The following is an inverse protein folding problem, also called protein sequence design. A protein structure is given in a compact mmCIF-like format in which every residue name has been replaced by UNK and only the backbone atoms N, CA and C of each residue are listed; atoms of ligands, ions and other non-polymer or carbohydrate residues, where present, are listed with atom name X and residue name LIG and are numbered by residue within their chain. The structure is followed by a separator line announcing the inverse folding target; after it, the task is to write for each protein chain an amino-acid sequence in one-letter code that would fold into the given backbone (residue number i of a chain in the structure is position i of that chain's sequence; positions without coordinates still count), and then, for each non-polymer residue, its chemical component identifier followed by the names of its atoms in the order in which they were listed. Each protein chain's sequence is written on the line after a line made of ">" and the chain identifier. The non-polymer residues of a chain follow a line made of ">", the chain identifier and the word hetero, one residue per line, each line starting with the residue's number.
data_IF_241492254699
#
_entry.id   IF_241492254699
#
_cell.length_a   1.000
_cell.length_b   1.000
_cell.length_c   1.000
_cell.angle_alpha   90.00
_cell.angle_beta   90.00
_cell.angle_gamma   90.00
#
_symmetry.space_group_name_H-M   'P 1'
#
loop_
_entity.id
_entity.type
_entity.pdbx_description
1 polymer ?
#
# COMPACT_ATOMS: atom_id res chain seq x y z
N UNK A 1 -45.94 -15.37 -50.89
CA UNK A 1 -45.76 -15.01 -49.49
C UNK A 1 -45.97 -13.75 -50.18
N UNK A 2 -46.43 -12.68 -49.35
CA UNK A 2 -46.48 -11.32 -50.03
C UNK A 2 -45.59 -10.76 -49.07
N UNK A 3 -44.73 -9.85 -49.98
CA UNK A 3 -43.75 -8.64 -49.94
C UNK A 3 -44.08 -7.40 -48.62
N UNK A 4 -45.25 -7.83 -47.83
CA UNK A 4 -45.72 -6.39 -46.76
C UNK A 4 -44.66 -7.41 -45.64
N UNK A 5 -44.73 -8.52 -45.38
CA UNK A 5 -44.71 -9.02 -43.89
C UNK A 5 -42.76 -8.58 -43.64
N UNK A 6 -42.10 -9.01 -44.59
CA UNK A 6 -41.12 -9.14 -44.32
C UNK A 6 -40.14 -7.13 -43.98
N UNK A 7 -41.24 -6.26 -44.51
CA UNK A 7 -40.50 -4.60 -44.26
C UNK A 7 -41.60 -4.71 -43.06
N UNK A 8 -42.35 -5.20 -42.24
CA UNK A 8 -42.73 -4.90 -40.59
C UNK A 8 -41.54 -5.34 -40.10
N UNK A 9 -41.11 -6.89 -40.05
CA UNK A 9 -39.95 -6.76 -39.52
C UNK A 9 -38.84 -6.21 -39.42
N UNK A 10 -38.40 -5.69 -40.59
CA UNK A 10 -36.92 -4.48 -40.39
C UNK A 10 -37.55 -3.83 -39.74
N UNK A 11 -38.45 -2.74 -40.09
CA UNK A 11 -39.05 -1.94 -38.89
C UNK A 11 -38.99 -2.13 -37.63
N UNK A 12 -39.74 -3.52 -37.02
CA UNK A 12 -39.39 -3.44 -35.51
C UNK A 12 -37.96 -3.98 -35.05
N UNK A 13 -37.04 -4.52 -35.99
CA UNK A 13 -35.87 -4.82 -35.32
C UNK A 13 -35.34 -3.65 -35.38
N UNK A 14 -35.41 -2.53 -36.18
CA UNK A 14 -34.65 -1.90 -36.06
C UNK A 14 -34.93 -0.84 -35.15
N UNK A 15 -36.20 -0.61 -35.05
CA UNK A 15 -36.84 -0.05 -33.61
C UNK A 15 -36.11 -0.57 -32.08
N UNK A 16 -36.11 -1.65 -32.01
CA UNK A 16 -35.79 -2.57 -31.20
C UNK A 16 -34.00 -2.29 -30.67
N UNK A 17 -33.21 -2.24 -31.89
CA UNK A 17 -32.09 -2.12 -31.59
C UNK A 17 -31.63 -0.09 -31.27
N UNK A 18 -32.19 0.77 -31.68
CA UNK A 18 -32.78 2.35 -31.38
C UNK A 18 -33.18 2.26 -29.62
N UNK A 19 -33.89 1.52 -29.29
CA UNK A 19 -34.58 1.42 -28.02
C UNK A 19 -33.19 0.70 -27.21
N UNK A 20 -32.59 -0.41 -27.41
CA UNK A 20 -31.73 -0.89 -26.95
C UNK A 20 -30.43 0.25 -26.93
N UNK A 21 -29.75 0.99 -27.90
CA UNK A 21 -28.82 1.67 -28.02
C UNK A 21 -29.32 3.30 -27.20
N UNK A 22 -30.35 3.61 -26.98
CA UNK A 22 -31.43 4.91 -26.04
C UNK A 22 -30.47 4.22 -24.83
N UNK A 23 -30.99 3.37 -24.11
CA UNK A 23 -31.09 2.24 -23.09
C UNK A 23 -29.34 2.62 -22.77
N UNK A 24 -28.55 1.75 -23.11
CA UNK A 24 -27.53 1.61 -22.78
C UNK A 24 -26.70 3.20 -23.16
N UNK A 25 -27.10 3.97 -24.02
CA UNK A 25 -26.57 5.59 -24.20
C UNK A 25 -26.81 6.52 -22.70
N UNK A 26 -28.00 5.93 -22.40
CA UNK A 26 -28.65 6.92 -20.86
C UNK A 26 -28.05 5.99 -20.14
N UNK A 27 -27.74 4.82 -19.61
CA UNK A 27 -26.75 4.01 -18.61
C UNK A 27 -25.67 4.54 -18.72
N UNK A 28 -24.80 5.08 -19.61
CA UNK A 28 -23.75 5.61 -19.71
C UNK A 28 -23.57 6.67 -18.66
N UNK A 29 -24.99 7.40 -19.03
CA UNK A 29 -24.75 8.81 -18.11
C UNK A 29 -25.29 9.09 -17.06
N UNK A 30 -25.65 7.58 -16.44
CA UNK A 30 -26.14 6.97 -14.92
C UNK A 30 -25.29 7.50 -14.05
N UNK A 31 -25.04 8.20 -13.52
CA UNK A 31 -23.60 8.51 -12.59
C UNK A 31 -22.35 8.45 -12.68
N UNK A 32 -21.53 9.34 -13.59
CA UNK A 32 -20.38 9.62 -12.81
C UNK A 32 -20.54 10.13 -11.47
N UNK A 33 -20.32 9.05 -10.70
CA UNK A 33 -20.23 8.90 -9.02
C UNK A 33 -18.72 10.65 -8.92
N UNK A 34 -19.11 11.14 -7.76
CA UNK A 34 -18.08 12.05 -7.53
C UNK A 34 -16.95 11.64 -6.29
N UNK A 35 -15.55 11.84 -6.65
CA UNK A 35 -14.91 11.09 -5.90
C UNK A 35 -15.19 10.99 -3.88
N UNK A 36 -16.07 11.92 -3.71
CA UNK A 36 -16.54 11.76 -2.31
C UNK A 36 -17.70 10.63 -2.02
N UNK A 37 -19.18 10.60 -3.11
CA UNK A 37 -19.71 9.56 -2.98
C UNK A 37 -19.00 8.14 -3.20
N UNK A 38 -18.27 7.91 -4.14
CA UNK A 38 -17.29 6.71 -4.44
C UNK A 38 -16.62 6.15 -3.03
N UNK A 39 -16.36 6.92 -2.81
CA UNK A 39 -15.30 6.68 -0.82
C UNK A 39 -16.19 6.34 0.29
N UNK A 40 -17.85 6.91 -0.54
CA UNK A 40 -18.79 6.93 0.94
C UNK A 40 -19.50 5.36 0.34
N UNK A 41 -19.89 5.11 -0.86
CA UNK A 41 -19.96 3.45 -1.35
C UNK A 41 -19.04 2.43 -0.54
N UNK A 42 -17.38 2.74 -0.80
CA UNK A 42 -16.60 1.93 0.01
C UNK A 42 -16.83 1.80 1.53
N UNK A 43 -17.21 2.89 2.07
CA UNK A 43 -17.27 2.52 3.71
C UNK A 43 -18.77 1.92 3.54
N UNK A 44 -19.78 2.25 2.97
CA UNK A 44 -20.89 1.21 3.33
C UNK A 44 -20.61 -0.24 2.91
N UNK A 45 -19.61 -0.72 2.33
CA UNK A 45 -19.33 -2.06 1.87
C UNK A 45 -18.68 -2.33 3.25
N UNK A 46 -17.87 -1.58 3.64
CA UNK A 46 -17.42 -1.54 5.07
C UNK A 46 -18.00 -2.13 6.28
N UNK A 47 -19.07 -1.04 6.51
CA UNK A 47 -20.33 -1.57 7.47
C UNK A 47 -20.77 -2.53 7.84
N UNK A 48 -21.42 -2.39 6.09
CA UNK A 48 -22.41 -3.66 5.98
C UNK A 48 -21.19 -5.04 6.19
N UNK A 49 -19.86 -5.05 5.94
CA UNK A 49 -19.32 -6.33 6.06
C UNK A 49 -18.68 -6.94 4.90
N UNK A 50 -19.59 -6.25 3.93
CA UNK A 50 -19.61 -6.80 2.65
C UNK A 50 -17.60 -6.67 1.76
N UNK A 51 -16.72 -7.06 2.71
CA UNK A 51 -15.19 -7.03 2.16
C UNK A 51 -14.99 -7.30 0.71
N UNK A 52 -15.39 -8.35 0.39
CA UNK A 52 -15.12 -8.63 -0.66
C UNK A 52 -15.47 -7.85 -1.84
N UNK A 53 -16.73 -7.47 -1.90
CA UNK A 53 -17.22 -6.22 -3.08
C UNK A 53 -16.32 -4.59 -2.58
N UNK A 54 -15.97 -4.21 -0.67
CA UNK A 54 -15.09 -3.06 -1.29
C UNK A 54 -13.98 -3.77 -1.51
N UNK A 55 -12.93 -4.37 -1.72
CA UNK A 55 -11.87 -4.59 -2.18
C UNK A 55 -11.86 -4.32 -4.18
N UNK A 56 -12.89 -4.47 -4.47
CA UNK A 56 -13.26 -3.86 -6.14
C UNK A 56 -13.51 -2.21 -5.93
N UNK A 57 -12.87 -1.65 -5.38
CA UNK A 57 -12.95 -0.18 -5.21
C UNK A 57 -11.74 0.26 -5.58
N UNK A 58 -10.77 -0.30 -4.91
CA UNK A 58 -9.10 -0.40 -5.30
C UNK A 58 -8.62 -0.69 -6.23
N UNK A 59 -7.81 -0.08 -6.97
CA UNK A 59 -7.41 0.15 -8.72
C UNK A 59 -7.17 -1.25 -8.56
N UNK A 60 -7.01 -1.81 -9.72
CA UNK A 60 -6.57 -3.53 -9.80
C UNK A 60 -5.02 -3.46 -9.55
N UNK A 61 -4.22 -2.84 -9.86
CA UNK A 61 -2.68 -2.81 -9.82
C UNK A 61 -2.40 -2.18 -9.02
N UNK A 62 -3.30 -1.40 -7.76
CA UNK A 62 -2.68 -1.40 -6.58
C UNK A 62 -3.85 -2.61 -5.23
N UNK A 63 -4.45 -3.18 -5.74
CA UNK A 63 -5.21 -4.60 -5.19
C UNK A 63 -3.75 -5.58 -5.43
N UNK A 64 -3.53 -5.94 -6.61
CA UNK A 64 -2.56 -6.59 -7.50
C UNK A 64 -0.73 -6.57 -6.35
N UNK A 65 -0.74 -5.30 -5.99
CA UNK A 65 0.41 -4.89 -5.61
C UNK A 65 0.19 -5.29 -3.99
N UNK A 66 -0.81 -5.31 -3.00
CA UNK A 66 -1.46 -5.54 -1.88
C UNK A 66 -1.36 -7.10 -2.36
N UNK A 67 -1.62 -7.68 -2.88
CA UNK A 67 -1.93 -9.10 -2.83
C UNK A 67 -1.04 -9.90 -3.32
N UNK A 68 0.33 -9.46 -3.63
CA UNK A 68 1.62 -9.72 -4.21
C UNK A 68 2.21 -10.74 -3.69
N UNK A 69 2.94 -10.73 -2.84
CA UNK A 69 3.26 -11.67 -1.75
C UNK A 69 2.35 -12.81 -1.01
N UNK A 70 1.36 -12.28 -0.91
CA UNK A 70 0.48 -13.52 -0.22
C UNK A 70 0.24 -12.99 1.21
N UNK A 71 0.96 -11.60 1.49
CA UNK A 71 0.66 -11.36 2.80
C UNK A 71 -0.55 -11.03 3.61
N UNK A 72 -0.81 -11.44 4.24
CA UNK A 72 -1.87 -11.11 4.99
C UNK A 72 -1.92 -10.56 6.55
N UNK A 73 -2.58 -10.10 7.06
CA UNK A 73 -3.10 -9.91 8.68
C UNK A 73 -4.12 -9.90 9.72
N UNK A 74 -3.84 -10.45 10.10
CA UNK A 74 -5.03 -11.71 11.37
C UNK A 74 -5.62 -10.19 11.77
N UNK A 75 -7.57 -10.21 11.23
CA UNK A 75 -8.29 -9.90 11.96
C UNK A 75 -8.12 -8.49 10.81
N UNK A 76 -8.12 -8.47 9.93
CA UNK A 76 -7.65 -7.45 8.72
C UNK A 76 -8.30 -7.61 7.18
N UNK A 77 -9.91 -7.29 7.14
CA UNK A 77 -10.42 -7.86 6.30
C UNK A 77 -10.06 -7.46 4.91
N UNK A 78 -9.98 -6.23 4.59
CA UNK A 78 -9.41 -5.75 3.48
C UNK A 78 -7.64 -5.07 3.75
N UNK A 79 -6.43 -5.71 3.05
CA UNK A 79 -5.36 -5.78 2.90
C UNK A 79 -4.76 -4.50 2.45
N UNK A 80 -5.41 -4.15 1.35
CA UNK A 80 -5.50 -2.92 0.97
C UNK A 80 -5.58 -1.33 1.36
N UNK A 81 -6.08 -1.77 2.14
CA UNK A 81 -6.41 -0.71 3.18
C UNK A 81 -6.03 -0.78 4.80
N UNK A 82 -4.91 -1.78 4.60
CA UNK A 82 -4.74 -1.83 6.22
C UNK A 82 -3.84 -0.83 6.65
N UNK A 83 -3.24 -0.23 6.33
CA UNK A 83 -2.42 1.08 7.29
C UNK A 83 -3.42 2.47 7.51
N UNK A 84 -4.98 2.12 6.96
CA UNK A 84 -5.62 3.09 8.12
C UNK A 84 -6.51 2.78 8.98
N UNK A 85 -6.35 4.39 9.82
CA UNK A 85 -7.27 3.97 10.65
C UNK A 85 -8.34 3.06 11.18
N UNK A 86 -9.01 3.12 9.67
CA UNK A 86 -10.81 2.38 9.90
C UNK A 86 -10.27 1.43 9.81
N UNK A 87 -9.47 0.13 9.06
CA UNK A 87 -9.72 -0.64 8.76
C UNK A 87 -8.66 -1.54 10.46
N UNK A 88 -7.86 -0.73 10.52
CA UNK A 88 -7.28 -0.94 12.02
C UNK A 88 -8.12 -1.29 13.54
N UNK A 89 -9.18 -0.09 13.22
CA UNK A 89 -9.82 -0.42 14.05
C UNK A 89 -11.77 -0.28 14.11
N UNK A 90 -11.62 -1.72 12.94
CA UNK A 90 -13.38 -1.37 12.44
C UNK A 90 -14.31 -1.48 12.55
N UNK A 91 -14.31 -2.51 13.62
CA UNK A 91 -15.14 -2.47 14.83
C UNK A 91 -15.85 -1.40 15.65
N UNK A 92 -15.11 -0.42 15.85
CA UNK A 92 -15.52 0.75 16.33
C UNK A 92 -15.50 1.88 14.96
N UNK A 93 -14.43 1.85 14.03
CA UNK A 93 -14.98 2.92 13.01
C UNK A 93 -15.66 2.49 11.87
N UNK A 94 -16.47 1.44 12.00
CA UNK A 94 -18.17 1.27 11.41
C UNK A 94 -18.94 2.31 11.64
N UNK A 95 -19.60 2.87 12.79
CA UNK A 95 -20.18 3.69 13.40
C UNK A 95 -19.40 4.95 13.01
N UNK A 96 -18.40 5.56 12.34
CA UNK A 96 -18.34 6.52 12.06
C UNK A 96 -18.29 7.19 10.62
N UNK A 97 -18.81 6.07 9.91
CA UNK A 97 -18.34 6.58 8.43
C UNK A 97 -19.31 7.31 7.98
N UNK A 98 -20.73 7.24 8.12
CA UNK A 98 -21.63 7.75 7.57
C UNK A 98 -21.71 9.26 6.31
N UNK A 99 -20.83 9.78 7.00
CA UNK A 99 -20.02 11.70 7.10
C UNK A 99 -18.94 12.05 7.36
N UNK A 100 -17.80 11.15 7.08
CA UNK A 100 -16.86 11.69 7.41
C UNK A 100 -15.71 12.20 6.89
N UNK A 101 -15.88 12.37 5.68
CA UNK A 101 -15.05 13.30 4.62
C UNK A 101 -15.61 14.75 4.57
N UNK A 102 -14.22 15.62 5.77
CA UNK A 102 -14.15 16.61 5.87
C UNK A 102 -13.51 17.67 4.09
N UNK A 103 -12.70 17.35 3.76
CA UNK A 103 -11.91 17.90 2.77
C UNK A 103 -11.61 16.97 1.69
N UNK A 104 -12.12 17.62 0.21
CA UNK A 104 -11.96 17.09 -1.05
C UNK A 104 -10.81 18.01 -1.93
N UNK A 105 -9.40 17.73 -2.38
CA UNK A 105 -8.47 18.57 -3.11
C UNK A 105 -8.67 17.90 -4.57
N UNK A 106 -8.77 18.42 -5.43
CA UNK A 106 -8.29 17.91 -6.76
C UNK A 106 -6.83 18.05 -7.05
N UNK A 107 -6.06 16.65 -7.03
CA UNK A 107 -4.64 17.01 -7.27
C UNK A 107 -4.03 17.56 -8.60
N UNK A 108 -2.67 18.00 -9.19
CA UNK A 108 -2.65 18.49 -10.29
C UNK A 108 -2.84 17.47 -11.73
N UNK A 109 -3.27 17.77 -12.84
CA UNK A 109 -3.35 16.40 -13.61
C UNK A 109 -4.87 16.58 -13.78
N UNK A 110 -5.40 17.00 -13.22
CA UNK A 110 -7.09 16.89 -13.08
C UNK A 110 -7.74 15.38 -13.23
N UNK A 111 -7.07 14.51 -12.97
CA UNK A 111 -6.93 12.68 -12.62
C UNK A 111 -7.21 11.98 -11.48
N UNK A 112 -6.66 13.20 -10.59
CA UNK A 112 -6.43 12.76 -9.13
C UNK A 112 -7.16 13.45 -7.99
N UNK A 113 -8.07 13.02 -6.83
CA UNK A 113 -8.62 13.90 -6.11
C UNK A 113 -7.54 13.04 -4.46
N UNK A 114 -7.33 14.12 -3.49
CA UNK A 114 -7.21 13.65 -2.14
C UNK A 114 -8.31 13.91 -1.49
N UNK A 115 -9.07 12.82 -0.62
CA UNK A 115 -10.11 12.74 0.32
C UNK A 115 -9.63 12.65 1.39
N UNK A 116 -9.68 13.81 2.61
CA UNK A 116 -9.66 13.87 4.09
C UNK A 116 -10.85 12.76 4.88
N UNK A 117 -10.59 11.94 5.83
CA UNK A 117 -11.89 11.36 6.74
C UNK A 117 -11.54 11.57 7.60
N UNK A 118 -12.32 12.23 8.09
CA UNK A 118 -12.10 13.16 9.79
C UNK A 118 -13.16 12.05 10.54
N UNK A 119 -12.94 11.59 11.56
CA UNK A 119 -13.97 11.15 12.71
C UNK A 119 -13.56 11.70 14.17
N UNK A 120 -14.15 11.55 15.30
CA UNK A 120 -13.91 12.35 16.35
C UNK A 120 -14.62 11.00 17.09
N UNK A 121 -13.57 10.24 17.92
CA UNK A 121 -13.53 9.08 19.02
C UNK A 121 -12.85 9.52 20.34
N UNK A 122 -13.99 9.82 21.24
CA UNK A 122 -14.13 10.31 22.80
C UNK A 122 -13.51 11.70 22.76
N UNK A 123 -12.26 12.31 23.16
CA UNK A 123 -11.26 13.44 23.25
C UNK A 123 -10.62 13.27 21.85
N UNK A 124 -10.45 12.32 20.90
CA UNK A 124 -9.10 11.95 19.78
C UNK A 124 -9.75 12.42 18.18
N UNK A 125 -8.98 13.57 17.79
CA UNK A 125 -9.38 13.60 16.31
C UNK A 125 -8.42 12.29 15.80
N UNK A 126 -9.24 11.68 14.53
CA UNK A 126 -8.84 10.64 13.60
C UNK A 126 -9.00 11.28 12.66
N UNK A 127 -7.63 11.17 11.42
CA UNK A 127 -7.53 12.09 10.31
C UNK A 127 -7.02 10.99 9.46
N UNK A 128 -7.49 10.84 8.20
CA UNK A 128 -6.79 10.01 7.29
C UNK A 128 -7.19 10.41 5.78
N UNK A 129 -6.18 10.39 4.96
CA UNK A 129 -5.83 10.84 3.65
C UNK A 129 -6.04 9.63 2.52
N UNK A 130 -7.50 9.31 1.89
CA UNK A 130 -7.12 8.70 1.01
C UNK A 130 -6.89 9.53 -0.69
N UNK A 131 -6.33 8.43 -1.64
CA UNK A 131 -6.58 9.17 -2.86
C UNK A 131 -7.00 8.23 -3.65
N UNK A 132 -7.53 9.39 -4.40
CA UNK A 132 -8.58 8.71 -5.65
C UNK A 132 -7.61 8.67 -7.53
N UNK A 133 -7.89 7.86 -8.28
CA UNK A 133 -7.78 7.96 -9.73
C UNK A 133 -8.93 8.06 -10.27
N UNK A 134 -9.39 8.75 -11.70
CA UNK A 134 -10.55 8.65 -12.71
C UNK A 134 -9.81 8.14 -14.15
N UNK A 135 -9.86 7.07 -14.03
CA UNK A 135 -9.54 6.24 -15.26
C UNK A 135 -10.46 5.26 -16.06
N UNK A 136 -10.86 5.21 -17.30
CA UNK A 136 -11.20 4.84 -18.42
C UNK A 136 -12.98 5.03 -17.59
N UNK A 137 -13.12 6.25 -17.31
CA UNK A 137 -14.61 6.99 -16.79
C UNK A 137 -15.16 5.83 -15.36
N UNK A 138 -14.06 5.35 -14.67
CA UNK A 138 -14.82 4.90 -13.42
C UNK A 138 -13.27 5.51 -12.18
N UNK A 139 -13.76 6.07 -11.06
CA UNK A 139 -13.08 6.63 -10.06
C UNK A 139 -12.44 5.16 -9.65
N UNK A 140 -11.54 5.11 -8.55
CA UNK A 140 -10.72 3.72 -8.09
C UNK A 140 -9.95 4.59 -6.81
N UNK A 141 -9.50 3.57 -6.11
CA UNK A 141 -9.07 4.11 -5.02
C UNK A 141 -7.46 3.75 -5.33
N UNK A 142 -6.68 4.27 -4.76
CA UNK A 142 -5.36 3.94 -5.20
C UNK A 142 -4.15 4.48 -4.39
N UNK A 143 -3.07 4.01 -4.00
CA UNK A 143 -2.16 4.57 -3.24
C UNK A 143 -1.26 5.95 -3.31
N UNK A 144 -1.10 6.64 -2.74
CA UNK A 144 -0.26 8.17 -2.83
C UNK A 144 0.90 8.04 -3.71
N UNK A 145 1.81 6.36 -3.92
CA UNK A 145 2.98 6.57 -4.80
C UNK A 145 2.65 6.26 -6.14
N UNK A 146 0.72 5.92 -6.25
CA UNK A 146 0.47 5.79 -7.40
C UNK A 146 0.25 7.44 -8.22
N UNK A 147 0.12 8.24 -7.48
CA UNK A 147 0.06 9.58 -8.02
C UNK A 147 1.42 10.14 -8.09
N UNK A 148 2.22 10.33 -6.83
CA UNK A 148 3.16 11.01 -6.46
C UNK A 148 4.35 10.66 -7.94
N UNK A 149 4.13 9.25 -7.98
CA UNK A 149 5.95 8.30 -8.39
C UNK A 149 4.96 8.38 -10.36
N UNK A 150 4.26 8.36 -10.57
CA UNK A 150 3.64 7.86 -11.41
C UNK A 150 4.52 8.48 -12.66
N UNK A 151 5.13 8.93 -13.29
CA UNK A 151 6.30 9.58 -14.36
C UNK A 151 7.82 9.04 -13.96
N UNK A 152 8.02 8.53 -12.85
CA UNK A 152 9.05 8.20 -12.12
C UNK A 152 9.91 6.95 -13.54
N UNK A 153 10.93 7.44 -13.59
CA UNK A 153 11.87 6.54 -14.27
C UNK A 153 12.32 4.66 -14.08
N UNK A 154 11.86 4.18 -14.18
CA UNK A 154 12.18 2.93 -13.45
C UNK A 154 13.30 2.15 -13.98
N UNK A 155 13.97 1.45 -13.40
CA UNK A 155 15.56 0.84 -12.97
C UNK A 155 14.49 -0.66 -12.69
N UNK A 156 15.28 -2.00 -13.11
CA UNK A 156 14.92 -2.66 -12.81
C UNK A 156 15.94 -3.76 -12.09
N UNK A 157 16.54 -4.74 -11.49
CA UNK A 157 17.54 -5.43 -10.64
C UNK A 157 16.86 -6.81 -11.01
N UNK A 158 17.71 -7.92 -10.24
CA UNK A 158 17.06 -9.38 -10.39
C UNK A 158 15.83 -9.44 -9.32
N UNK A 159 15.90 -8.30 -7.85
CA UNK A 159 14.76 -8.49 -7.13
C UNK A 159 13.81 -7.09 -7.38
N UNK A 160 14.56 -6.39 -7.97
CA UNK A 160 13.73 -4.86 -7.72
C UNK A 160 13.37 -4.12 -8.53
N UNK A 161 12.09 -3.53 -8.71
CA UNK A 161 11.51 -2.34 -9.75
C UNK A 161 11.54 -1.25 -8.49
N UNK A 162 12.80 -0.64 -9.14
CA UNK A 162 12.44 0.84 -8.51
C UNK A 162 12.47 1.74 -9.71
N UNK A 163 11.20 2.79 -8.71
CA UNK A 163 11.04 4.06 -9.14
C UNK A 163 12.02 4.90 -8.96
N UNK A 164 12.50 5.69 -10.05
CA UNK A 164 13.75 6.58 -9.50
C UNK A 164 12.80 7.96 -9.36
N UNK A 165 13.19 9.18 -8.44
CA UNK A 165 12.67 10.43 -8.49
C UNK A 165 13.44 10.71 -9.50
N UNK A 166 12.99 11.60 -10.93
CA UNK A 166 13.68 12.63 -11.91
C UNK A 166 15.10 13.07 -10.95
N UNK A 167 16.54 12.66 -11.82
CA UNK A 167 17.66 13.42 -11.00
C UNK A 167 18.54 12.57 -9.63
N UNK A 168 17.56 11.15 -9.76
CA UNK A 168 18.59 10.15 -8.78
C UNK A 168 19.15 9.44 -9.76
N UNK A 169 18.74 8.83 -10.80
CA UNK A 169 19.24 7.84 -11.73
C UNK A 169 20.97 7.52 -11.80
N UNK A 170 21.81 8.60 -11.62
CA UNK A 170 22.94 8.48 -11.30
C UNK A 170 23.59 8.26 -10.07
N UNK A 171 22.70 7.41 -8.91
CA UNK A 171 23.26 7.17 -7.78
C UNK A 171 22.63 5.89 -7.89
N UNK A 172 22.02 4.73 -8.70
CA UNK A 172 21.84 3.99 -8.92
C UNK A 172 22.96 3.09 -9.60
N UNK A 173 24.17 3.12 -9.17
CA UNK A 173 24.85 2.23 -10.02
C UNK A 173 24.85 0.73 -10.23
N UNK A 174 25.47 -0.02 -11.13
CA UNK A 174 24.74 -1.73 -10.76
C UNK A 174 25.91 -2.54 -9.73
N UNK A 175 26.95 -1.77 -9.31
CA UNK A 175 27.81 -2.39 -8.14
C UNK A 175 26.20 -1.99 -6.94
N UNK A 176 25.40 -1.00 -6.54
CA UNK A 176 24.44 -0.85 -5.40
C UNK A 176 23.62 -1.92 -5.88
N UNK A 177 22.96 -2.31 -7.05
CA UNK A 177 21.80 -2.75 -7.32
C UNK A 177 22.12 -4.55 -7.15
N UNK A 178 23.50 -5.25 -7.67
CA UNK A 178 24.26 -6.06 -7.33
C UNK A 178 24.39 -6.58 -5.79
N UNK A 179 24.93 -5.63 -4.97
CA UNK A 179 24.95 -5.82 -4.01
C UNK A 179 23.48 -5.66 -2.77
N UNK A 180 22.39 -5.49 -3.44
CA UNK A 180 21.02 -5.76 -3.05
C UNK A 180 20.40 -6.32 -3.48
N UNK A 181 20.57 -7.34 -4.60
CA UNK A 181 20.02 -8.44 -5.18
C UNK A 181 20.70 -9.58 -4.28
N UNK A 182 22.37 -9.55 -4.05
CA UNK A 182 23.31 -10.20 -2.99
C UNK A 182 22.43 -10.21 -1.42
N UNK A 183 22.59 -9.27 -0.78
CA UNK A 183 21.35 -9.03 0.35
C UNK A 183 20.14 -9.80 0.41
N UNK A 184 19.39 -9.88 -0.55
CA UNK A 184 17.92 -10.67 -1.08
C UNK A 184 18.25 -12.14 -0.60
N UNK A 185 19.08 -12.44 -1.85
CA UNK A 185 19.83 -14.02 -1.65
C UNK A 185 20.23 -14.28 -0.10
N UNK A 186 21.32 -13.19 0.32
CA UNK A 186 21.54 -13.93 2.06
C UNK A 186 20.30 -14.14 3.07
N UNK A 187 18.93 -13.05 2.96
CA UNK A 187 18.26 -13.43 3.57
C UNK A 187 17.23 -14.43 3.44
N UNK A 188 16.90 -14.70 2.30
CA UNK A 188 16.25 -15.84 1.60
C UNK A 188 16.83 -16.93 2.30
N UNK A 189 18.59 -17.04 1.81
CA UNK A 189 19.25 -18.45 2.33
C UNK A 189 18.47 -18.56 4.20
N UNK A 190 18.72 -17.14 4.87
CA UNK A 190 18.57 -17.40 6.25
C UNK A 190 17.27 -17.25 6.51
N UNK A 191 17.02 -17.23 5.77
CA UNK A 191 14.86 -17.38 6.41
C UNK A 191 14.65 -18.69 5.39
N UNK A 192 15.54 -20.04 5.10
CA UNK A 192 15.38 -21.17 4.42
C UNK A 192 13.59 -21.04 3.61
N UNK A 193 14.21 -20.15 2.49
CA UNK A 193 13.12 -19.53 1.62
C UNK A 193 13.20 -20.84 0.65
N UNK A 194 12.19 -21.32 -0.10
CA UNK A 194 12.44 -22.36 -0.94
C UNK A 194 12.83 -21.60 -2.35
N UNK A 195 13.37 -22.15 -3.25
CA UNK A 195 13.42 -21.58 -4.75
C UNK A 195 12.52 -21.17 -5.41
N UNK A 196 11.10 -21.82 -5.13
CA UNK A 196 9.69 -21.58 -5.55
C UNK A 196 9.11 -20.01 -5.08
N UNK A 197 9.67 -19.70 -3.42
CA UNK A 197 9.33 -18.39 -3.17
C UNK A 197 10.51 -17.22 -3.39
N UNK A 198 11.20 -17.79 -3.94
CA UNK A 198 12.83 -17.10 -4.37
C UNK A 198 12.26 -16.48 -5.93
N UNK A 199 12.02 -17.44 -6.49
CA UNK A 199 12.03 -17.27 -7.94
C UNK A 199 10.50 -16.28 -8.13
N UNK A 200 9.81 -16.44 -7.53
CA UNK A 200 8.60 -15.75 -6.99
C UNK A 200 8.97 -14.31 -6.59
N UNK A 201 9.33 -14.12 -5.95
CA UNK A 201 10.40 -12.50 -6.10
C UNK A 201 10.70 -12.26 -7.53
N UNK A 202 11.83 -13.15 -7.99
CA UNK A 202 12.86 -12.28 -8.66
C UNK A 202 11.79 -12.38 -9.74
N UNK A 203 10.68 -12.82 -10.15
CA UNK A 203 9.46 -12.58 -10.91
C UNK A 203 8.43 -10.99 -11.09
N UNK A 204 8.33 -11.14 -10.09
CA UNK A 204 7.11 -10.24 -9.82
C UNK A 204 7.64 -9.10 -9.02
N UNK A 205 8.81 -9.06 -8.70
CA UNK A 205 9.82 -7.92 -7.93
C UNK A 205 9.34 -7.19 -6.59
N UNK A 206 10.46 -6.59 -6.01
CA UNK A 206 9.73 -5.78 -4.55
C UNK A 206 10.01 -3.94 -5.96
N UNK A 207 8.76 -3.58 -5.60
CA UNK A 207 8.36 -2.15 -5.72
C UNK A 207 9.17 -1.24 -4.69
N UNK A 208 9.93 -0.45 -5.21
CA UNK A 208 10.78 0.53 -4.47
C UNK A 208 10.54 1.74 -5.24
N UNK A 209 10.64 2.75 -4.22
CA UNK A 209 10.30 4.22 -4.66
C UNK A 209 11.40 4.75 -4.04
N UNK A 210 12.35 5.27 -4.70
CA UNK A 210 13.62 5.85 -4.29
C UNK A 210 13.62 7.62 -4.57
N UNK A 211 13.23 8.11 -3.43
CA UNK A 211 13.03 9.62 -3.21
C UNK A 211 14.65 10.16 -3.45
N UNK A 212 14.39 11.16 -3.42
CA UNK A 212 15.53 12.56 -3.22
C UNK A 212 15.59 12.74 -1.60
N UNK A 213 14.97 12.49 -0.78
CA UNK A 213 14.64 13.38 0.21
C UNK A 213 13.48 12.63 1.40
N UNK A 214 13.85 12.82 2.55
CA UNK A 214 12.82 12.46 3.69
C UNK A 214 11.98 13.21 3.66
N UNK A 215 11.88 14.45 2.86
CA UNK A 215 10.76 15.00 2.17
C UNK A 215 9.76 14.86 1.43
N UNK A 216 10.19 14.22 0.46
CA UNK A 216 9.51 13.30 -0.39
C UNK A 216 8.94 12.33 -0.11
N UNK A 217 10.12 11.49 0.95
CA UNK A 217 9.45 10.42 1.22
C UNK A 217 7.92 10.77 2.40
N UNK A 218 7.86 12.03 3.17
CA UNK A 218 6.88 12.69 3.88
C UNK A 218 5.55 13.18 3.03
N UNK A 219 5.87 13.34 1.81
CA UNK A 219 5.08 14.02 1.28
C UNK A 219 3.80 12.48 0.06
N UNK A 220 4.84 11.49 0.08
CA UNK A 220 4.02 10.56 -0.06
C UNK A 220 3.85 9.33 0.73
N UNK A 221 3.76 9.33 1.74
CA UNK A 221 3.42 8.48 3.09
C UNK A 221 2.83 9.38 4.44
N UNK A 222 2.98 10.78 4.11
CA UNK A 222 2.41 11.72 5.62
C UNK A 222 3.45 11.66 6.68
N UNK A 223 4.46 10.78 6.38
CA UNK A 223 5.65 10.69 7.99
C UNK A 223 6.69 11.25 7.35
N UNK A 224 7.50 11.75 8.33
CA UNK A 224 8.63 12.34 7.96
C UNK A 224 9.91 10.77 8.77
N UNK A 225 10.46 10.16 7.48
CA UNK A 225 11.06 9.31 8.13
C UNK A 225 12.00 9.07 6.78
N UNK A 226 13.09 8.28 7.31
CA UNK A 226 13.84 8.19 5.60
C UNK A 226 13.57 7.37 4.64
N UNK A 227 12.55 6.02 5.02
CA UNK A 227 12.06 5.37 4.36
C UNK A 227 10.85 4.38 5.41
N UNK A 228 10.70 4.01 4.96
CA UNK A 228 9.16 2.89 5.37
C UNK A 228 8.53 1.87 4.58
N UNK A 229 8.51 0.97 4.93
CA UNK A 229 7.64 -0.36 4.43
C UNK A 229 5.95 -0.27 4.11
N UNK A 230 5.54 0.17 3.36
CA UNK A 230 3.86 0.31 3.13
C UNK A 230 3.40 -1.29 3.30
N UNK A 231 2.49 -1.36 4.62
CA UNK A 231 1.95 -2.86 4.64
C UNK A 231 1.20 -3.05 3.93
N UNK A 232 0.39 -1.93 3.30
CA UNK A 232 -0.51 -1.84 2.35
C UNK A 232 -0.82 -2.28 1.20
N UNK A 233 0.50 -1.83 0.27
CA UNK A 233 0.47 -2.05 -0.64
C UNK A 233 1.99 -3.09 -1.10
N UNK A 234 2.99 -3.86 0.11
CA UNK A 234 3.56 -4.20 0.07
C UNK A 234 5.31 -3.44 -0.35
N UNK A 235 4.94 -2.05 -0.65
CA UNK A 235 6.20 -1.16 -1.21
C UNK A 235 7.00 -0.97 -0.33
N UNK A 236 8.34 -0.34 -0.93
CA UNK A 236 9.26 -0.14 0.18
C UNK A 236 9.67 1.60 -0.54
N UNK A 237 9.54 2.78 0.05
CA UNK A 237 9.13 4.32 -0.50
C UNK A 237 10.26 4.65 0.38
N UNK A 238 11.73 4.94 0.15
CA UNK A 238 12.98 5.23 0.72
C UNK A 238 14.11 6.69 -0.22
N UNK A 239 14.45 7.48 1.05
CA UNK A 239 15.71 8.19 0.24
C UNK A 239 16.62 8.30 0.33
N UNK A 240 17.31 6.50 0.27
CA UNK A 240 18.11 6.57 -0.21
C UNK A 240 18.05 4.81 -0.39
N UNK A 241 18.69 3.93 -1.08
CA UNK A 241 18.92 2.95 -1.73
C UNK A 241 19.93 1.89 -1.62
N UNK A 242 20.36 0.75 -1.40
CA UNK A 242 18.76 -0.08 -0.75
C UNK A 242 18.79 0.55 0.79
N UNK A 243 17.15 0.64 1.51
CA UNK A 243 17.02 0.32 2.61
C UNK A 243 16.87 -0.47 3.28
N UNK A 244 18.11 -1.48 3.48
CA UNK A 244 17.65 -3.02 3.75
C UNK A 244 16.85 -3.47 4.92
N UNK A 245 16.73 -2.37 5.91
CA UNK A 245 15.27 -2.86 7.06
C UNK A 245 14.48 -2.60 6.40
N UNK A 246 13.82 -2.15 5.42
CA UNK A 246 12.66 -2.06 5.37
C UNK A 246 12.46 -3.32 4.35
N UNK A 247 13.59 -4.00 3.16
CA UNK A 247 13.62 -4.99 2.41
C UNK A 247 13.19 -5.97 3.63
N UNK A 248 14.11 -6.00 4.65
CA UNK A 248 13.57 -7.35 6.19
C UNK A 248 12.35 -7.31 6.41
N UNK A 249 11.95 -6.11 6.87
CA UNK A 249 10.29 -6.33 7.27
C UNK A 249 9.33 -6.64 6.04
N UNK A 250 9.21 -6.79 4.80
CA UNK A 250 9.24 -7.07 3.54
C UNK A 250 9.56 -8.39 3.18
N UNK A 251 10.26 -9.12 3.93
CA UNK A 251 10.60 -10.60 3.58
C UNK A 251 10.03 -11.01 4.76
N UNK A 252 10.25 -10.37 5.85
CA UNK A 252 9.52 -11.35 7.14
C UNK A 252 8.66 -11.78 6.88
N UNK A 253 7.58 -10.85 6.77
CA UNK A 253 6.30 -10.81 6.27
C UNK A 253 5.70 -11.68 5.35
N UNK A 254 6.63 -11.65 4.56
CA UNK A 254 6.74 -13.02 3.25
C UNK A 254 7.14 -14.16 3.45
N UNK A 255 7.89 -15.09 4.68
CA UNK A 255 8.08 -15.37 5.21
C UNK A 255 6.95 -16.32 5.95
N UNK A 256 6.60 -15.61 7.14
CA UNK A 256 5.23 -16.09 7.68
C UNK A 256 3.73 -15.93 7.38
N UNK A 257 3.48 -15.63 5.87
CA UNK A 257 2.32 -14.87 5.27
C UNK A 257 1.32 -14.44 5.90
N UNK A 258 0.55 -15.27 6.95
CA UNK A 258 -0.18 -14.92 7.78
C UNK A 258 0.49 -14.26 9.02
N UNK A 259 -0.13 -12.94 9.58
CA UNK A 259 0.73 -12.17 10.91
C UNK A 259 -0.21 -10.99 12.13
N UNK A 260 0.27 -10.75 13.02
CA UNK A 260 -0.61 -9.89 13.83
C UNK A 260 -0.44 -8.48 12.80
N UNK A 261 -0.92 -7.82 12.54
CA UNK A 261 -0.65 -6.27 12.13
C UNK A 261 -0.44 -5.94 13.47
N UNK A 262 -0.34 -5.98 14.81
CA UNK A 262 0.22 -5.38 15.64
C UNK A 262 1.34 -6.55 16.13
N UNK A 263 2.84 -6.49 15.87
CA UNK A 263 3.35 -7.22 16.22
C UNK A 263 4.23 -6.42 17.88
N UNK A 264 4.70 -7.16 18.42
CA UNK A 264 5.72 -6.27 19.89
C UNK A 264 7.21 -5.54 18.85
N UNK A 265 7.33 -4.08 18.94
CA UNK A 265 7.82 -3.68 18.42
C UNK A 265 9.74 -4.32 18.19
N UNK A 266 9.81 -4.60 19.77
CA UNK A 266 11.06 -5.82 19.65
C UNK A 266 11.38 -7.13 18.53
N UNK A 267 10.13 -8.02 18.49
CA UNK A 267 9.98 -9.04 17.64
C UNK A 267 10.40 -8.22 15.97
N UNK A 268 9.37 -7.45 15.95
CA UNK A 268 9.00 -6.21 14.34
C UNK A 268 10.47 -5.26 14.29
N UNK A 269 10.49 -4.95 14.87
CA UNK A 269 12.14 -3.70 14.36
C UNK A 269 13.50 -4.53 14.91
N UNK A 270 13.10 -5.18 15.90
CA UNK A 270 14.62 -5.68 16.74
C UNK A 270 15.50 -6.74 15.33
N UNK A 271 13.88 -7.64 14.80
CA UNK A 271 14.17 -8.66 14.31
C UNK A 271 14.79 -8.07 12.16
N UNK A 272 14.42 -6.97 12.49
CA UNK A 272 14.80 -6.80 11.22
C UNK A 272 16.00 -6.14 11.15
N UNK A 273 16.25 -5.10 12.30
CA UNK A 273 17.54 -4.96 12.80
C UNK A 273 18.45 -5.52 12.86
N UNK A 274 18.22 -6.86 13.39
CA UNK A 274 19.59 -8.28 13.37
C UNK A 274 19.87 -8.42 12.09
N UNK A 275 18.50 -8.57 11.19
CA UNK A 275 19.33 -8.83 10.18
C UNK A 275 19.42 -7.72 8.96
N UNK A 276 19.59 -6.34 8.81
CA UNK A 276 19.66 -5.46 8.14
C UNK A 276 20.43 -4.34 8.41
N UNK A 277 20.32 -4.15 9.79
CA UNK A 277 20.56 -2.85 10.70
C UNK A 277 19.77 -2.08 10.50
N UNK A 278 20.21 -0.75 10.46
CA UNK A 278 19.46 0.48 10.81
C UNK A 278 20.19 1.69 10.57
N UNK A 279 19.14 2.79 9.33
CA UNK A 279 19.97 3.93 9.34
C UNK A 279 21.28 3.88 8.72
N UNK A 280 21.50 2.71 7.86
CA UNK A 280 22.83 2.88 6.84
C UNK A 280 23.75 2.28 8.08
N UNK A 281 23.56 1.77 9.12
CA UNK A 281 24.71 0.71 9.99
C UNK A 281 24.58 -0.58 9.61
N UNK A 282 25.45 -1.22 9.91
CA UNK A 282 25.54 -2.73 9.51
C UNK A 282 24.80 -3.31 11.14
N UNK A 283 24.25 -4.49 10.97
CA UNK A 283 24.02 -5.12 11.87
C UNK A 283 25.06 -5.34 13.48
N UNK A 284 26.30 -5.66 12.92
CA UNK A 284 27.22 -6.23 13.74
C UNK A 284 27.86 -5.04 15.09
N UNK A 285 27.80 -3.41 14.88
CA UNK A 285 27.90 -2.24 15.18
C UNK A 285 26.63 -2.01 16.42
N UNK A 286 25.54 -2.63 15.60
CA UNK A 286 24.23 -2.23 16.55
C UNK A 286 24.30 -3.40 17.67
N UNK A 287 24.86 -4.84 17.18
CA UNK A 287 25.01 -5.73 17.93
C UNK A 287 25.96 -5.45 19.82
N UNK A 288 26.68 -4.89 19.28
CA UNK A 288 27.55 -4.40 20.20
C UNK A 288 27.17 -3.35 21.20
N UNK A 289 26.82 -2.20 20.54
CA UNK A 289 25.86 -1.06 21.23
C UNK A 289 24.43 -1.80 21.84
N UNK A 290 23.94 -2.56 21.03
CA UNK A 290 22.46 -3.21 22.67
C UNK A 290 23.66 -4.09 23.50
N UNK A 291 24.36 -4.80 23.13
CA UNK A 291 25.40 -4.98 24.29
C UNK A 291 25.86 -4.50 25.45
N UNK A 292 26.73 -3.57 25.19
CA UNK A 292 26.75 -2.26 26.06
C UNK A 292 25.31 -1.91 26.70
N UNK A 293 24.29 -1.59 26.08
CA UNK A 293 23.50 -0.86 26.57
C UNK A 293 22.99 -2.26 27.80
N UNK A 294 22.90 -3.57 27.50
CA UNK A 294 22.72 -4.18 28.58
C UNK A 294 23.74 -4.86 29.61
N UNK A 295 24.97 -4.59 29.21
CA UNK A 295 26.03 -4.87 30.50
C UNK A 295 25.94 -3.56 31.27
N UNK A 296 25.71 -2.84 30.74
CA UNK A 296 25.59 -1.41 31.50
C UNK A 296 24.40 -0.76 32.27
N UNK A 297 23.35 -2.10 32.28
CA UNK A 297 21.76 -1.78 32.80
C UNK A 297 21.17 -0.12 32.36
N UNK A 298 21.54 -0.17 30.98
CA UNK A 298 20.95 0.84 30.84
C UNK A 298 19.41 0.99 30.63
N UNK A 299 19.26 -0.05 30.02
CA UNK A 299 17.61 -0.29 29.44
C UNK A 299 17.49 -1.62 30.37
N UNK A 300 16.72 -2.34 30.86
CA UNK A 300 16.34 -3.44 31.23
C UNK A 300 15.40 -4.37 30.77
N UNK A 301 15.52 -5.43 29.85
CA UNK A 301 15.10 -6.62 29.10
C UNK A 301 13.88 -6.63 29.01
N UNK A 302 12.67 -6.58 30.53
CA UNK A 302 11.65 -6.53 30.63
C UNK A 302 11.23 -5.14 30.68
N UNK A 303 11.69 -4.37 30.36
CA UNK A 303 10.91 -2.62 29.60
C UNK A 303 10.85 -2.55 28.12
N UNK A 304 11.61 -3.67 27.62
CA UNK A 304 11.15 -3.91 25.65
C UNK A 304 10.12 -5.04 25.55
N UNK A 305 10.21 -5.85 26.63
CA UNK A 305 9.30 -7.41 25.99
C UNK A 305 7.70 -6.61 26.13
N UNK A 306 6.97 -5.80 26.33
CA UNK A 306 5.66 -5.38 26.20
C UNK A 306 5.67 -4.43 25.56
N UNK A 307 4.20 -3.80 25.23
CA UNK A 307 4.58 -3.01 24.46
C UNK A 307 3.98 -1.19 25.18
N UNK A 308 3.14 -1.47 26.52
CA UNK A 308 3.78 -0.72 27.54
C UNK A 308 5.10 0.19 27.72
N UNK A 309 6.00 -1.39 27.94
CA UNK A 309 7.72 -0.72 28.31
C UNK A 309 8.19 -0.31 27.24
N UNK A 310 7.77 -0.61 25.92
CA UNK A 310 8.27 0.21 24.81
C UNK A 310 7.93 1.17 24.85
N UNK A 311 6.60 1.88 25.29
CA UNK A 311 6.29 3.08 24.51
C UNK A 311 6.66 3.90 25.63
N UNK A 312 6.86 3.38 27.20
CA UNK A 312 7.69 4.43 27.92
C UNK A 312 8.90 5.02 27.73
N UNK A 313 9.60 3.63 26.91
CA UNK A 313 11.18 4.13 26.70
C UNK A 313 11.77 4.25 25.19
N UNK A 314 10.65 4.57 24.22
CA UNK A 314 10.84 4.98 22.37
C UNK A 314 11.04 6.34 22.48
#
# INVERSE_FOLDING_TARGET
>A
MKTGEFMNLKKMTFSFIITISFILLNFSNLFALSAPEYLRDYFSLLESGNFESAKFYWRPGSLERAERFGITFDNIPVKADCSSPIIRDLEVMKYHLTRPIKSNERLEGNLHYRLEFFAILGSEEITHYYYTANENDYIWLVYPQDYFCKDWPIKESKYFRIHVQPGQENYLHETILTEADKFINKLCKSFDFTDEKIAYIEKNKIEYFYCASDRKVKEITGFLVKGTFDLASNDIISSFFPNYNQVAHLLINYKFGNIPLYTLPLLREGTSVYYAGRAGKAPYPLLELGGYILHHKVVELDSILTMGGFEEHA
#
